data_IF_365718308329
#
_entry.id   IF_365718308329
#
_cell.length_a   1.000
_cell.length_b   1.000
_cell.length_c   1.000
_cell.angle_alpha   90.00
_cell.angle_beta   90.00
_cell.angle_gamma   90.00
#
_symmetry.space_group_name_H-M   'P 1'
#
loop_
_entity.id
_entity.type
_entity.pdbx_description
1 polymer ?
#
# COMPACT_ATOMS: atom_id res chain seq x y z
N UNK A 1 0.72 -13.99 -3.08
CA UNK A 1 1.02 -13.04 -4.15
C UNK A 1 1.33 -11.63 -3.60
N UNK A 2 2.49 -10.91 -4.18
CA UNK A 2 3.06 -9.39 -4.06
C UNK A 2 2.20 -8.83 -4.30
N UNK A 3 2.06 -7.44 -3.22
CA UNK A 3 0.77 -6.70 -3.82
C UNK A 3 1.34 -5.39 -3.36
N UNK A 4 1.61 -4.33 -3.93
CA UNK A 4 2.02 -3.06 -3.72
C UNK A 4 0.58 -2.00 -3.95
N UNK A 5 0.18 -0.88 -3.35
CA UNK A 5 -0.90 0.49 -3.11
C UNK A 5 0.13 1.14 -3.89
N UNK A 6 -0.34 2.17 -5.04
CA UNK A 6 -0.21 3.13 -6.02
C UNK A 6 -1.06 4.25 -6.28
N UNK A 7 -1.00 5.08 -6.81
CA UNK A 7 -1.78 6.48 -7.45
C UNK A 7 -1.73 6.34 -8.77
N UNK A 8 -2.52 6.30 -9.83
CA UNK A 8 -2.38 6.62 -11.15
C UNK A 8 -2.30 8.10 -11.28
N UNK A 9 -1.13 8.34 -11.90
CA UNK A 9 -0.41 9.62 -12.63
C UNK A 9 -1.03 10.23 -13.45
N UNK A 10 -1.04 9.04 -14.59
CA UNK A 10 -1.51 9.06 -16.01
C UNK A 10 -1.39 8.07 -16.75
N UNK A 11 -1.24 8.13 -17.93
CA UNK A 11 -1.20 7.41 -19.56
C UNK A 11 -0.04 8.51 -20.59
N UNK A 12 1.25 8.04 -20.56
CA UNK A 12 1.81 8.29 -21.67
C UNK A 12 2.43 7.10 -22.92
N UNK A 13 2.74 7.47 -23.79
CA UNK A 13 3.43 6.24 -24.99
C UNK A 13 4.90 6.27 -24.99
N UNK A 14 5.42 4.88 -25.13
CA UNK A 14 6.60 4.55 -25.27
C UNK A 14 7.18 3.56 -26.69
N UNK A 15 8.09 4.52 -27.01
CA UNK A 15 8.14 3.88 -28.28
C UNK A 15 9.31 2.36 -28.04
N UNK A 16 8.76 1.37 -28.28
CA UNK A 16 9.41 0.02 -28.48
C UNK A 16 11.26 0.10 -29.52
N UNK A 17 11.78 -1.21 -28.89
CA UNK A 17 12.70 -0.69 -29.80
C UNK A 17 12.38 -0.67 -32.02
N UNK A 18 11.86 -1.63 -31.90
CA UNK A 18 11.17 -1.73 -33.04
C UNK A 18 10.78 -0.50 -33.58
N UNK A 19 10.47 0.63 -32.86
CA UNK A 19 9.75 2.18 -33.16
C UNK A 19 8.62 1.64 -33.20
N UNK A 20 7.49 0.71 -32.79
CA UNK A 20 6.39 0.74 -32.31
C UNK A 20 5.53 1.83 -30.96
N UNK A 21 4.27 2.58 -31.02
CA UNK A 21 4.19 2.72 -29.94
C UNK A 21 3.63 1.43 -29.20
N UNK A 22 3.22 1.73 -28.07
CA UNK A 22 3.38 1.14 -26.98
C UNK A 22 2.42 2.58 -25.76
N UNK A 23 1.13 2.13 -25.51
CA UNK A 23 0.39 2.71 -24.73
C UNK A 23 0.56 2.04 -23.32
N UNK A 24 0.83 2.99 -22.47
CA UNK A 24 1.68 2.59 -21.18
C UNK A 24 0.51 3.54 -19.52
N UNK A 25 0.09 2.78 -18.69
CA UNK A 25 -0.03 3.73 -17.77
C UNK A 25 1.35 4.39 -16.33
N UNK A 26 1.20 5.20 -15.95
CA UNK A 26 2.40 5.57 -15.26
C UNK A 26 1.14 5.85 -13.35
N UNK A 27 1.98 4.54 -12.59
CA UNK A 27 1.85 4.61 -11.46
C UNK A 27 2.72 4.78 -10.52
N UNK A 28 2.50 5.83 -9.53
CA UNK A 28 3.47 6.14 -8.52
C UNK A 28 3.30 5.44 -7.19
N UNK A 29 4.08 4.31 -6.95
CA UNK A 29 4.02 3.42 -5.89
C UNK A 29 4.86 3.57 -4.86
N UNK A 30 4.42 4.37 -3.36
CA UNK A 30 5.28 4.59 -2.16
C UNK A 30 5.42 5.45 -1.55
N UNK A 31 5.47 6.10 -0.52
CA UNK A 31 5.86 4.87 0.21
C UNK A 31 4.80 4.33 1.09
N UNK A 32 4.66 2.27 0.80
CA UNK A 32 3.98 1.84 1.03
C UNK A 32 4.32 1.05 2.96
N UNK A 33 3.23 1.22 3.95
CA UNK A 33 3.95 1.12 5.30
C UNK A 33 3.01 -0.14 6.01
N UNK A 34 3.59 -1.16 6.05
CA UNK A 34 2.81 -1.91 6.81
C UNK A 34 1.83 -1.30 8.14
N UNK A 35 0.77 -1.51 8.42
CA UNK A 35 0.60 -0.94 9.73
C UNK A 35 -0.18 -2.18 10.52
N UNK A 36 -0.47 -3.58 10.08
CA UNK A 36 -1.17 -4.67 10.92
C UNK A 36 -0.76 -6.08 10.19
N UNK A 37 -0.19 -6.89 10.36
CA UNK A 37 -0.47 -8.22 10.38
C UNK A 37 -1.04 -9.05 11.15
N UNK A 38 -2.44 -9.58 10.23
CA UNK A 38 -3.37 -10.24 10.97
C UNK A 38 -2.86 -12.01 10.60
N UNK A 39 -3.35 -12.62 12.19
CA UNK A 39 -3.38 -13.68 11.41
C UNK A 39 -4.10 -14.65 12.14
N UNK A 40 -4.58 -16.39 11.47
CA UNK A 40 -5.29 -16.96 11.57
C UNK A 40 -5.64 -17.02 13.27
N UNK A 41 -5.38 -17.11 13.82
CA UNK A 41 -5.32 -16.97 15.36
C UNK A 41 -6.32 -16.21 16.43
N UNK A 42 -5.61 -14.91 16.44
CA UNK A 42 -6.49 -13.45 16.39
C UNK A 42 -7.06 -13.14 15.63
N UNK A 43 -7.44 -13.12 14.40
CA UNK A 43 -8.34 -12.62 13.58
C UNK A 43 -9.16 -13.73 12.74
N UNK A 44 -8.91 -14.85 12.57
CA UNK A 44 -9.64 -15.57 11.80
C UNK A 44 -8.98 -16.03 10.68
N UNK A 45 -8.06 -15.01 9.84
CA UNK A 45 -7.58 -14.88 8.93
C UNK A 45 -6.44 -14.48 8.30
N UNK A 46 -5.05 -14.79 7.23
CA UNK A 46 -4.04 -14.48 7.17
C UNK A 46 -4.00 -13.45 6.03
N UNK A 47 -3.50 -12.03 6.69
CA UNK A 47 -3.75 -11.30 5.39
C UNK A 47 -2.24 -9.82 6.37
N UNK A 48 -1.91 -8.96 5.32
CA UNK A 48 -1.52 -8.04 5.53
C UNK A 48 -1.93 -6.57 5.07
N UNK A 49 -1.98 -5.61 6.36
CA UNK A 49 -2.13 -4.09 6.16
C UNK A 49 -1.22 -3.41 5.62
N UNK A 50 -1.83 -2.65 4.28
CA UNK A 50 -0.75 -2.13 4.01
C UNK A 50 -1.28 -0.36 3.85
N UNK A 51 -0.74 0.86 3.94
CA UNK A 51 -1.21 1.93 4.24
C UNK A 51 0.03 3.10 3.16
N UNK A 52 -0.87 4.09 2.63
CA UNK A 52 -0.41 4.76 1.48
C UNK A 52 -1.24 6.04 1.38
N UNK A 53 -0.64 7.19 0.96
CA UNK A 53 -0.65 8.49 0.69
C UNK A 53 -0.84 9.22 2.14
N UNK A 54 -0.12 10.24 2.10
CA UNK A 54 -0.03 11.09 3.65
C UNK A 54 -1.12 11.61 3.51
N UNK A 55 -1.38 11.61 5.14
CA UNK A 55 -2.26 12.57 5.91
C UNK A 55 -2.41 13.40 6.87
N UNK A 56 -2.15 14.58 6.12
CA UNK A 56 -2.37 16.22 6.77
C UNK A 56 -2.42 15.68 8.70
N UNK A 57 -1.84 16.13 8.90
CA UNK A 57 -1.86 16.15 10.56
C UNK A 57 -3.52 16.82 10.82
N UNK A 58 -4.03 17.70 10.68
CA UNK A 58 -5.31 17.82 10.41
C UNK A 58 -6.51 17.28 10.64
N UNK A 59 -6.44 16.76 9.56
CA UNK A 59 -7.56 15.92 9.27
C UNK A 59 -7.78 14.35 9.56
N UNK A 60 -6.58 14.20 10.85
CA UNK A 60 -6.68 12.81 11.46
C UNK A 60 -7.58 12.94 12.61
N UNK A 61 -7.85 11.63 12.57
CA UNK A 61 -8.95 11.37 13.82
C UNK A 61 -8.23 10.80 15.01
N UNK A 62 -8.61 10.89 16.32
CA UNK A 62 -8.14 10.47 17.46
C UNK A 62 -7.77 8.83 17.01
N UNK A 63 -8.80 8.20 16.99
CA UNK A 63 -8.81 6.91 16.37
C UNK A 63 -7.74 5.97 15.15
N UNK A 64 -7.48 6.87 14.40
CA UNK A 64 -6.75 6.85 13.60
C UNK A 64 -5.31 6.65 13.83
N UNK A 65 -5.23 7.89 14.48
CA UNK A 65 -3.96 8.42 15.32
C UNK A 65 -3.53 6.73 16.45
N UNK A 66 -4.16 6.64 17.20
CA UNK A 66 -4.02 5.33 17.85
C UNK A 66 -3.44 4.36 17.46
N UNK A 67 -3.96 3.57 15.75
CA UNK A 67 -4.03 2.52 15.24
C UNK A 67 -2.30 2.82 14.89
N UNK A 68 -1.91 4.05 14.46
CA UNK A 68 -0.90 3.92 13.34
C UNK A 68 0.48 4.21 14.18
N UNK A 69 -0.08 4.64 15.81
CA UNK A 69 0.78 4.73 16.91
C UNK A 69 1.33 3.45 17.37
N UNK A 70 0.49 2.35 17.25
CA UNK A 70 1.30 1.33 17.27
C UNK A 70 2.27 0.25 16.19
N UNK A 71 2.02 0.59 15.29
CA UNK A 71 3.07 0.20 13.95
C UNK A 71 3.90 1.51 13.48
N UNK A 72 4.73 2.48 14.41
CA UNK A 72 5.26 3.45 14.50
C UNK A 72 5.76 4.45 13.34
N UNK A 73 4.47 4.65 12.42
CA UNK A 73 3.74 5.04 11.32
C UNK A 73 3.24 6.21 11.25
N UNK A 74 3.59 7.37 10.17
CA UNK A 74 2.34 8.52 9.90
C UNK A 74 1.07 8.08 9.78
N UNK A 75 0.17 9.04 10.11
CA UNK A 75 -1.05 8.26 9.79
C UNK A 75 -1.23 8.69 8.27
N UNK A 76 -1.50 7.64 6.91
CA UNK A 76 -1.61 7.89 5.77
C UNK A 76 -3.58 7.63 5.60
N UNK A 77 -3.66 8.17 4.38
CA UNK A 77 -5.28 8.24 3.94
C UNK A 77 -5.68 7.05 3.40
N UNK A 78 -4.81 6.09 2.62
CA UNK A 78 -5.09 4.74 2.25
C UNK A 78 -4.72 3.71 3.08
N UNK A 79 -5.78 2.41 3.57
CA UNK A 79 -5.35 1.60 4.13
C UNK A 79 -6.03 0.58 3.39
N UNK A 80 -5.45 -0.53 3.00
CA UNK A 80 -5.85 -1.78 2.43
C UNK A 80 -4.96 -3.15 2.94
N UNK A 81 -6.11 -3.73 2.54
CA UNK A 81 -5.82 -5.42 2.89
C UNK A 81 -5.60 -6.34 1.78
N UNK A 82 -4.07 -6.92 2.19
CA UNK A 82 -3.77 -8.15 1.35
C UNK A 82 -3.91 -9.63 1.55
N UNK A 83 -4.88 -10.80 0.89
CA UNK A 83 -5.15 -11.45 1.25
C UNK A 83 -4.32 -12.60 0.64
N UNK A 84 -3.56 -13.77 1.35
CA UNK A 84 -2.46 -14.28 0.86
C UNK A 84 -1.04 -13.84 0.19
N UNK A 85 -0.58 -12.99 1.27
CA UNK A 85 0.37 -12.54 0.76
C UNK A 85 1.81 -13.42 1.52
N UNK A 86 3.01 -13.24 0.01
CA UNK A 86 3.84 -13.79 0.28
C UNK A 86 4.53 -13.72 1.73
N UNK A 87 4.72 -14.84 2.71
CA UNK A 87 5.15 -14.60 4.02
C UNK A 87 6.64 -14.85 4.28
N UNK A 88 7.40 -15.08 3.26
CA UNK A 88 9.17 -15.41 3.59
C UNK A 88 10.01 -14.95 4.18
N UNK A 89 9.93 -13.42 4.71
CA UNK A 89 10.93 -12.76 5.20
C UNK A 89 10.04 -11.43 6.16
N UNK A 90 8.71 -11.54 6.63
CA UNK A 90 8.50 -10.57 7.80
C UNK A 90 8.74 -11.36 9.10
N UNK A 91 9.99 -11.32 9.89
CA UNK A 91 10.05 -11.30 11.27
C UNK A 91 10.80 -10.52 11.51
#
# INVERSE_FOLDING_TARGET
MSGLIGKKIGMTSLFDDMGRIRPCTVIEAGPCTITQIKDQSKDGYDAIQLSYDDLSKKKINMSTSGHFKKSNSEPKKKIVEFKNFRNKELK
#
